data_IF_875337086956
#
_entry.id   IF_875337086956
#
_cell.length_a   1.000
_cell.length_b   1.000
_cell.length_c   1.000
_cell.angle_alpha   90.00
_cell.angle_beta   90.00
_cell.angle_gamma   90.00
#
_symmetry.space_group_name_H-M   'P 1'
#
loop_
_entity.id
_entity.type
_entity.pdbx_description
1 polymer ?
#
# COMPACT_ATOMS: atom_id res chain seq x y z
N UNK A 1 -6.36 4.69 -2.81
CA UNK A 1 -7.06 5.03 -1.95
C UNK A 1 -5.44 5.93 -1.79
N UNK A 2 -5.73 7.33 -1.08
CA UNK A 2 -4.49 8.30 -1.37
C UNK A 2 -4.13 8.05 -0.12
N UNK A 3 -2.59 8.55 -0.17
CA UNK A 3 -1.78 8.43 1.63
C UNK A 3 -2.69 8.99 2.84
N UNK A 4 -3.20 9.82 2.82
CA UNK A 4 -3.35 10.60 3.80
C UNK A 4 -4.96 9.63 4.48
N UNK A 5 -5.69 9.62 3.39
CA UNK A 5 -7.01 8.56 3.90
C UNK A 5 -6.39 6.93 4.59
N UNK A 6 -5.23 6.50 3.62
CA UNK A 6 -4.54 5.56 4.66
C UNK A 6 -4.00 5.45 5.95
N UNK A 7 -3.56 7.27 6.21
CA UNK A 7 -2.64 7.45 7.64
C UNK A 7 -4.06 7.33 8.63
N UNK A 8 -5.43 8.19 8.11
CA UNK A 8 -6.34 8.03 8.89
C UNK A 8 -6.99 6.90 9.60
N UNK A 9 -7.50 5.84 8.26
CA UNK A 9 -7.34 4.19 8.64
C UNK A 9 -6.85 3.89 9.31
N UNK A 10 -5.41 3.87 9.09
CA UNK A 10 -4.26 3.10 9.99
C UNK A 10 -4.64 3.31 11.57
N UNK A 11 -4.58 4.77 11.91
CA UNK A 11 -4.88 5.16 13.02
C UNK A 11 -6.56 5.03 13.53
N UNK A 12 -7.41 4.83 12.68
CA UNK A 12 -8.47 4.60 12.86
C UNK A 12 -8.64 2.81 13.53
N UNK A 13 -7.63 2.13 13.03
CA UNK A 13 -7.50 0.58 13.11
C UNK A 13 -8.18 -0.54 11.71
N UNK A 14 -8.71 0.27 11.12
CA UNK A 14 -9.55 -0.18 9.59
C UNK A 14 -8.60 -1.04 9.01
N UNK A 15 -7.23 -0.75 9.00
CA UNK A 15 -6.44 -1.68 8.19
C UNK A 15 -6.24 -2.76 8.64
N UNK A 16 -6.75 -3.80 8.25
CA UNK A 16 -6.24 -4.85 8.92
C UNK A 16 -5.07 -6.09 8.34
N UNK A 17 -4.48 -5.88 7.24
CA UNK A 17 -3.17 -6.17 6.98
C UNK A 17 -2.65 -5.45 5.41
N UNK A 18 -1.05 -5.35 5.13
CA UNK A 18 -0.67 -4.58 4.20
C UNK A 18 0.14 -5.23 3.35
N UNK A 19 -0.53 -5.35 2.37
CA UNK A 19 0.74 -6.20 1.23
C UNK A 19 1.28 -5.51 0.36
N UNK A 20 2.40 -6.04 -0.04
CA UNK A 20 3.47 -5.59 -1.10
C UNK A 20 2.95 -6.86 -2.49
N UNK A 21 3.09 -6.32 -3.49
CA UNK A 21 2.98 -7.08 -4.31
C UNK A 21 4.04 -6.89 -5.88
N UNK A 22 4.52 -7.66 -6.66
CA UNK A 22 4.58 -7.31 -8.12
C UNK A 22 3.90 -6.50 -9.12
N UNK A 23 3.91 -5.39 -9.27
CA UNK A 23 2.80 -4.66 -10.40
C UNK A 23 2.81 -5.69 -11.36
N UNK A 24 1.31 -6.47 -11.42
CA UNK A 24 1.07 -7.14 -12.87
C UNK A 24 1.13 -6.68 -14.39
N UNK A 25 1.47 -5.02 -14.42
CA UNK A 25 1.35 -4.19 -14.95
C UNK A 25 2.95 -4.34 -15.69
N UNK A 26 3.36 -3.95 -14.88
CA UNK A 26 4.81 -3.65 -14.69
C UNK A 26 6.09 -4.74 -13.75
N UNK A 27 6.10 -5.38 -14.58
CA UNK A 27 7.42 -6.49 -13.59
C UNK A 27 8.17 -6.04 -12.88
N UNK A 28 9.02 -4.68 -13.02
CA UNK A 28 9.85 -4.70 -12.34
C UNK A 28 9.61 -3.65 -11.55
N UNK A 29 8.41 -2.99 -10.66
CA UNK A 29 7.75 -2.04 -10.08
C UNK A 29 7.33 -3.37 -9.02
N UNK A 30 7.23 -2.55 -8.39
CA UNK A 30 6.03 -3.29 -6.88
C UNK A 30 5.23 -2.11 -6.23
N UNK A 31 3.78 -2.59 -5.88
CA UNK A 31 2.58 -1.65 -5.77
C UNK A 31 2.24 -2.34 -4.11
N UNK A 32 1.53 -1.33 -3.23
CA UNK A 32 1.17 -2.02 -1.92
C UNK A 32 -0.80 -1.67 -2.30
N UNK A 33 -1.23 -2.95 -1.40
CA UNK A 33 -2.96 -2.92 -1.22
C UNK A 33 -3.21 -3.09 0.27
N UNK A 34 -4.00 -2.48 1.01
CA UNK A 34 -4.59 -2.38 2.17
C UNK A 34 -5.42 -3.25 2.39
N UNK A 35 -5.56 -4.18 3.25
CA UNK A 35 -7.01 -5.20 2.99
C UNK A 35 -7.70 -4.23 4.27
N UNK A 36 -8.96 -3.95 4.51
CA UNK A 36 -9.75 -3.62 4.87
C UNK A 36 -10.70 -4.60 5.83
N UNK A 37 -11.28 -4.52 7.53
CA UNK A 37 -12.33 -5.13 7.59
C UNK A 37 -13.21 -5.39 6.58
N UNK A 38 -14.51 -6.33 6.42
CA UNK A 38 -15.26 -6.42 5.89
C UNK A 38 -14.84 -7.12 4.16
N UNK A 39 -13.56 -7.63 3.88
CA UNK A 39 -12.72 -8.21 2.85
C UNK A 39 -12.88 -6.98 1.27
N UNK A 40 -12.85 -6.04 1.42
CA UNK A 40 -12.63 -4.61 0.87
C UNK A 40 -11.58 -4.57 0.60
N UNK A 41 -10.07 -4.75 -0.15
CA UNK A 41 -9.21 -3.96 -0.31
C UNK A 41 -8.55 -2.61 -1.06
N UNK A 42 -7.49 -2.34 -0.86
CA UNK A 42 -7.53 -0.88 -2.20
C UNK A 42 -5.80 -0.92 -2.19
N UNK A 43 -5.72 -0.13 -3.60
CA UNK A 43 -4.19 0.15 -3.53
C UNK A 43 -3.86 1.36 -3.13
N UNK A 44 -2.76 1.70 -2.69
CA UNK A 44 -2.21 2.70 -2.43
C UNK A 44 -2.20 3.75 -3.95
N UNK A 45 -2.61 4.67 -3.88
CA UNK A 45 -2.84 5.67 -5.19
C UNK A 45 -2.84 7.20 -5.11
N UNK A 46 -1.67 7.66 -6.31
CA UNK A 46 -1.31 9.69 -6.06
C UNK A 46 -2.40 10.50 -5.88
N UNK A 47 -2.10 11.33 -5.98
CA UNK A 47 -2.85 12.55 -6.67
C UNK A 47 -3.97 12.52 -7.62
N UNK A 48 -3.92 11.53 -8.83
CA UNK A 48 -4.51 11.17 -10.10
C UNK A 48 -5.24 10.42 -10.16
N UNK A 49 -5.06 9.40 -8.98
CA UNK A 49 -5.86 8.66 -8.65
C UNK A 49 -5.11 7.00 -9.77
N UNK A 50 -4.09 7.55 -9.88
CA UNK A 50 -3.14 6.30 -10.75
C UNK A 50 -2.75 5.34 -9.44
N UNK A 51 -2.21 4.03 -9.56
CA UNK A 51 -1.52 3.51 -8.70
C UNK A 51 -0.09 3.55 -8.09
N UNK A 52 0.03 4.16 -7.09
CA UNK A 52 1.16 3.97 -6.97
C UNK A 52 2.28 2.73 -7.34
N UNK A 53 3.11 2.64 -8.06
CA UNK A 53 4.26 1.80 -8.22
C UNK A 53 5.67 2.34 -7.65
N UNK A 54 6.38 1.43 -7.54
CA UNK A 54 8.08 1.85 -7.16
C UNK A 54 8.73 0.55 -8.00
N UNK A 55 9.88 0.92 -8.56
CA UNK A 55 11.11 0.07 -9.11
C UNK A 55 11.99 -0.18 -7.93
N UNK A 56 11.99 0.27 -6.68
CA UNK A 56 12.97 -0.38 -5.71
C UNK A 56 11.94 -0.74 -5.05
N UNK A 57 12.23 -2.06 -4.05
CA UNK A 57 11.05 -2.17 -2.60
C UNK A 57 12.05 -1.24 -1.67
N UNK A 58 12.82 -1.24 -1.73
CA UNK A 58 13.06 -0.09 -0.75
C UNK A 58 12.46 0.89 -0.35
N UNK A 59 12.36 1.76 -1.65
CA UNK A 59 11.42 3.20 -1.52
C UNK A 59 9.78 2.72 -1.31
N UNK A 60 9.30 1.66 -1.41
CA UNK A 60 8.10 1.42 -1.07
C UNK A 60 7.94 0.90 0.33
N UNK A 61 8.76 0.58 1.28
CA UNK A 61 8.84 0.15 2.17
C UNK A 61 9.12 1.68 2.93
N UNK A 62 10.08 2.60 2.49
CA UNK A 62 10.02 4.27 3.43
C UNK A 62 8.48 4.80 3.26
N UNK A 63 7.79 4.85 2.12
CA UNK A 63 6.30 4.99 2.19
C UNK A 63 5.64 4.10 3.04
N UNK A 64 5.74 3.04 2.83
CA UNK A 64 5.25 2.33 4.03
C UNK A 64 5.12 2.57 5.78
N UNK A 65 6.19 2.78 5.90
CA UNK A 65 6.70 3.21 7.58
C UNK A 65 6.35 4.70 7.72
N UNK A 66 6.08 5.76 6.15
CA UNK A 66 5.76 7.28 6.25
C UNK A 66 4.19 6.96 6.60
N UNK A 67 3.81 5.77 6.17
CA UNK A 67 1.96 6.16 6.35
C UNK A 67 1.83 5.71 7.85
N UNK A 68 2.30 4.99 9.13
CA UNK A 68 2.61 5.06 10.09
C UNK A 68 2.66 3.01 10.05
N UNK A 69 2.44 2.42 9.08
CA UNK A 69 2.39 1.39 9.45
C UNK A 69 3.05 0.57 9.23
N UNK A 70 3.52 -0.65 10.65
CA UNK A 70 4.70 -0.72 10.96
C UNK A 70 4.80 -2.37 10.29
N UNK A 71 4.14 -3.17 10.05
CA UNK A 71 4.53 -4.35 9.02
C UNK A 71 3.01 -4.50 8.01
N UNK A 72 4.46 -5.30 6.83
CA UNK A 72 3.79 -5.43 5.40
C UNK A 72 3.92 -7.03 5.11
N UNK A 73 3.31 -7.62 4.77
CA UNK A 73 3.66 -8.99 4.13
C UNK A 73 4.25 -8.50 2.27
N UNK A 74 5.13 -9.05 2.36
CA UNK A 74 5.61 -9.38 0.52
C UNK A 74 5.34 -10.66 0.13
N UNK A 75 4.47 -10.81 -0.82
CA UNK A 75 3.70 -11.95 -1.47
C UNK A 75 5.36 -11.93 -3.11
N UNK A 76 5.59 -12.91 -3.40
CA UNK A 76 6.28 -13.11 -4.43
C UNK A 76 5.26 -14.27 -5.31
#
# INVERSE_FOLDING_TARGET
MKREHVRERHAEGLISATHVIQNPANPGEWIVFFKKSAGRSYFLVDENDEVESFNRLDDLIDVVRGLGIKFAEIHM
#
